data_IF_521827545435
#
_entry.id   IF_521827545435
#
_cell.length_a   1.000
_cell.length_b   1.000
_cell.length_c   1.000
_cell.angle_alpha   90.00
_cell.angle_beta   90.00
_cell.angle_gamma   90.00
#
_symmetry.space_group_name_H-M   'P 1'
#
loop_
_entity.id
_entity.type
_entity.pdbx_description
1 polymer ?
#
# COMPACT_ATOMS: atom_id res chain seq x y z
N UNK A 1 -36.92 -0.37 -2.85
CA UNK A 1 -35.65 -0.20 -2.96
C UNK A 1 -35.07 -0.38 -4.14
N UNK A 2 -34.55 0.71 -4.85
CA UNK A 2 -34.03 0.50 -6.64
C UNK A 2 -32.65 -0.65 -6.01
N UNK A 3 -32.36 -1.99 -6.63
CA UNK A 3 -31.53 -2.41 -6.81
C UNK A 3 -29.48 -2.43 -7.18
N UNK A 4 -29.07 -2.02 -6.87
CA UNK A 4 -28.28 -2.06 -7.95
C UNK A 4 -27.99 -3.02 -9.13
N UNK A 5 -27.28 -2.62 -10.51
CA UNK A 5 -27.49 -3.13 -11.66
C UNK A 5 -26.56 -4.16 -11.90
N UNK A 6 -26.19 -5.40 -12.39
CA UNK A 6 -25.07 -5.67 -13.40
C UNK A 6 -25.07 -5.85 -13.90
N UNK A 7 -24.03 -5.88 -14.92
CA UNK A 7 -23.75 -6.33 -16.38
C UNK A 7 -22.45 -6.98 -16.53
N UNK A 8 -22.12 -8.29 -17.35
CA UNK A 8 -21.19 -9.02 -17.21
C UNK A 8 -20.73 -8.99 -18.79
N UNK A 9 -19.76 -8.73 -19.27
CA UNK A 9 -19.01 -9.18 -20.38
C UNK A 9 -17.92 -9.73 -20.21
N UNK A 10 -17.93 -10.81 -21.69
CA UNK A 10 -17.05 -11.42 -21.96
C UNK A 10 -16.31 -11.06 -23.37
N UNK A 11 -15.03 -10.90 -23.10
CA UNK A 11 -14.42 -10.98 -24.60
C UNK A 11 -14.29 -12.15 -25.47
N UNK A 12 -13.53 -11.93 -26.36
CA UNK A 12 -12.87 -13.05 -27.67
C UNK A 12 -12.21 -13.79 -26.66
N UNK A 13 -10.95 -13.28 -25.81
CA UNK A 13 -10.09 -14.32 -25.21
C UNK A 13 -10.58 -15.15 -23.85
N UNK A 14 -12.17 -14.79 -23.62
CA UNK A 14 -12.68 -15.69 -22.29
C UNK A 14 -11.96 -14.93 -21.09
N UNK A 15 -11.88 -13.66 -21.34
CA UNK A 15 -11.69 -12.63 -19.83
C UNK A 15 -13.23 -12.06 -19.58
N UNK A 16 -13.39 -11.93 -18.49
CA UNK A 16 -14.72 -11.66 -18.00
C UNK A 16 -14.59 -10.59 -17.11
N UNK A 17 -15.58 -9.50 -17.64
CA UNK A 17 -15.46 -8.47 -16.55
C UNK A 17 -17.12 -8.40 -16.04
N UNK A 18 -17.07 -7.99 -14.83
CA UNK A 18 -18.67 -7.90 -14.21
C UNK A 18 -18.29 -6.33 -13.78
N UNK A 19 -19.30 -5.95 -13.98
CA UNK A 19 -19.79 -4.56 -13.96
C UNK A 19 -21.00 -4.04 -12.59
N UNK A 20 -20.72 -3.48 -11.48
CA UNK A 20 -22.07 -3.00 -10.34
C UNK A 20 -22.35 -1.71 -10.36
N UNK A 21 -23.28 -1.32 -10.98
CA UNK A 21 -24.06 -0.30 -10.91
C UNK A 21 -25.02 0.65 -9.55
N UNK A 22 -24.43 1.50 -9.28
CA UNK A 22 -25.65 2.52 -8.05
C UNK A 22 -26.79 2.17 -9.01
N UNK A 23 -27.84 3.07 -8.14
CA UNK A 23 -28.90 3.35 -8.88
C UNK A 23 -29.02 4.36 -9.87
N UNK A 24 -28.06 4.79 -10.05
CA UNK A 24 -28.20 6.45 -11.02
C UNK A 24 -27.64 5.76 -12.32
N UNK A 25 -27.16 4.48 -12.13
CA UNK A 25 -26.38 4.08 -12.83
C UNK A 25 -25.04 4.35 -13.80
N UNK A 26 -24.88 4.34 -12.25
CA UNK A 26 -23.08 4.98 -12.41
C UNK A 26 -22.33 3.90 -11.62
N UNK A 27 -21.06 3.36 -12.28
CA UNK A 27 -19.94 2.09 -11.69
C UNK A 27 -19.82 2.30 -10.75
N UNK A 28 -19.82 1.74 -9.81
CA UNK A 28 -19.42 1.46 -8.48
C UNK A 28 -18.11 0.46 -8.06
N UNK A 29 -18.37 -0.76 -9.08
CA UNK A 29 -16.91 -1.48 -8.66
C UNK A 29 -17.16 -2.75 -10.24
N UNK A 30 -15.88 -3.11 -10.50
CA UNK A 30 -15.92 -3.35 -11.30
C UNK A 30 -14.46 -4.85 -11.16
N UNK A 31 -15.04 -6.45 -11.68
CA UNK A 31 -14.45 -7.41 -10.80
C UNK A 31 -13.76 -7.98 -12.15
N UNK A 32 -12.27 -8.12 -12.39
CA UNK A 32 -12.01 -8.46 -13.69
C UNK A 32 -11.21 -10.01 -13.56
N UNK A 33 -11.39 -10.97 -14.51
CA UNK A 33 -11.15 -12.49 -14.16
C UNK A 33 -10.53 -13.00 -15.33
N UNK A 34 -9.46 -13.47 -15.13
CA UNK A 34 -8.69 -14.33 -16.29
C UNK A 34 -9.80 -15.58 -16.91
N UNK A 35 -9.77 -15.89 -18.29
CA UNK A 35 -10.07 -17.14 -18.49
C UNK A 35 -10.16 -18.21 -17.30
N UNK A 36 -11.42 -19.33 -17.25
CA UNK A 36 -11.71 -19.77 -16.55
C UNK A 36 -12.34 -19.32 -15.21
N UNK A 37 -12.53 -18.07 -14.74
CA UNK A 37 -13.22 -17.02 -13.80
C UNK A 37 -12.03 -17.00 -12.87
N UNK A 38 -11.01 -16.95 -12.68
CA UNK A 38 -10.42 -16.78 -11.97
C UNK A 38 -9.85 -15.16 -11.71
N UNK A 39 -10.68 -14.61 -10.68
CA UNK A 39 -10.49 -13.02 -10.24
C UNK A 39 -9.13 -13.07 -10.22
N UNK A 40 -9.07 -11.99 -10.93
CA UNK A 40 -6.99 -11.45 -10.54
C UNK A 40 -7.48 -10.12 -10.38
N UNK A 41 -8.78 -9.14 -10.32
CA UNK A 41 -8.68 -7.52 -10.16
C UNK A 41 -10.17 -6.95 -9.92
N UNK A 42 -10.06 -6.02 -8.10
CA UNK A 42 -11.23 -5.35 -8.37
C UNK A 42 -11.61 -4.09 -8.27
N UNK A 43 -11.88 -3.42 -9.27
CA UNK A 43 -11.91 -1.65 -8.88
C UNK A 43 -12.50 -1.00 -8.16
N UNK A 44 -12.56 0.02 -7.52
CA UNK A 44 -13.77 0.50 -6.50
C UNK A 44 -13.78 1.76 -7.21
N UNK A 45 -14.76 2.42 -7.65
CA UNK A 45 -14.98 3.97 -7.84
C UNK A 45 -15.94 4.96 -6.64
N UNK A 46 -15.47 6.01 -6.81
CA UNK A 46 -16.56 6.86 -6.02
C UNK A 46 -17.56 7.28 -6.70
N UNK A 47 -18.46 8.40 -6.26
CA UNK A 47 -19.89 8.75 -7.11
C UNK A 47 -19.45 9.47 -8.55
N UNK A 48 -18.09 9.78 -8.44
CA UNK A 48 -17.60 11.11 -9.73
C UNK A 48 -16.95 9.98 -10.29
N UNK A 49 -17.09 8.97 -10.33
CA UNK A 49 -16.47 7.87 -11.39
C UNK A 49 -14.99 7.62 -11.06
N UNK A 50 -14.39 8.48 -10.49
CA UNK A 50 -12.76 8.31 -9.86
C UNK A 50 -12.42 7.14 -9.20
N UNK A 51 -11.47 6.48 -9.61
CA UNK A 51 -10.84 4.83 -8.96
C UNK A 51 -9.98 5.33 -7.53
N UNK A 52 -10.75 4.65 -6.88
CA UNK A 52 -10.97 4.68 -5.34
C UNK A 52 -9.97 3.20 -5.13
N UNK A 53 -9.91 2.60 -5.45
CA UNK A 53 -9.41 1.20 -4.85
C UNK A 53 -9.39 0.32 -5.57
N UNK A 54 -7.83 -0.42 -6.07
CA UNK A 54 -7.76 -2.17 -7.10
C UNK A 54 -7.23 -2.61 -5.68
N UNK A 55 -7.62 -3.84 -6.30
CA UNK A 55 -7.14 -4.85 -5.45
C UNK A 55 -6.69 -6.27 -5.71
N UNK A 56 -5.48 -6.75 -6.01
CA UNK A 56 -5.46 -7.46 -6.89
C UNK A 56 -5.04 -9.15 -6.32
N UNK A 57 -5.25 -10.10 -7.13
CA UNK A 57 -5.18 -11.43 -6.97
C UNK A 57 -4.11 -11.86 -6.86
N UNK A 58 -2.91 -13.03 -6.74
CA UNK A 58 -2.35 -13.75 -7.57
C UNK A 58 -3.07 -15.12 -8.06
N UNK A 59 -2.10 -15.51 -8.67
CA UNK A 59 -2.53 -16.86 -9.54
C UNK A 59 -3.27 -17.97 -8.50
N UNK A 60 -3.09 -18.10 -7.49
CA UNK A 60 -3.68 -19.25 -6.29
C UNK A 60 -4.98 -18.20 -5.68
N UNK A 61 -5.35 -17.08 -6.06
CA UNK A 61 -6.49 -16.40 -5.57
C UNK A 61 -6.10 -15.95 -4.15
N UNK A 62 -4.54 -15.35 -4.06
CA UNK A 62 -4.56 -15.00 -2.55
C UNK A 62 -4.23 -13.51 -2.90
N UNK A 63 -4.66 -12.79 -2.21
CA UNK A 63 -4.42 -11.18 -2.22
C UNK A 63 -2.80 -10.81 -2.23
N UNK A 64 -2.59 -10.18 -2.94
CA UNK A 64 -1.33 -9.56 -3.92
C UNK A 64 -0.96 -7.98 -3.29
N UNK A 65 -1.89 -7.19 -3.67
CA UNK A 65 -1.75 -6.08 -3.34
C UNK A 65 -3.27 -4.71 -3.45
N UNK A 66 -3.09 -4.25 -2.53
CA UNK A 66 -4.20 -2.94 -2.73
C UNK A 66 -3.82 -1.57 -2.62
N UNK A 67 -4.17 -0.97 -3.76
CA UNK A 67 -3.68 0.20 -4.34
C UNK A 67 -4.80 1.30 -3.71
N UNK A 68 -4.81 2.15 -3.13
CA UNK A 68 -5.40 2.99 -2.88
C UNK A 68 -5.14 4.30 -3.60
N UNK A 69 -5.74 5.49 -4.59
CA UNK A 69 -5.95 6.16 -5.24
C UNK A 69 -6.47 7.52 -4.36
N UNK A 70 -5.45 8.66 -4.88
CA UNK A 70 -6.60 10.30 -4.66
C UNK A 70 -7.40 10.26 -5.40
N UNK A 71 -8.19 10.40 -5.29
CA UNK A 71 -9.62 10.25 -6.46
C UNK A 71 -9.40 12.23 -7.14
N UNK A 72 -9.50 13.10 -6.38
CA UNK A 72 -9.26 14.15 -6.84
C UNK A 72 -8.31 14.68 -7.84
N UNK A 73 -7.11 13.57 -7.49
CA UNK A 73 -5.81 13.29 -8.57
C UNK A 73 -5.61 12.71 -9.74
N UNK A 74 -6.37 11.41 -9.37
CA UNK A 74 -6.29 10.16 -10.27
C UNK A 74 -4.63 9.89 -10.41
N UNK A 75 -4.10 9.65 -9.10
CA UNK A 75 -2.61 9.57 -8.61
C UNK A 75 -3.14 7.97 -7.88
N UNK A 76 -1.58 7.09 -7.30
CA UNK A 76 -1.50 6.51 -6.50
C UNK A 76 -0.95 7.21 -5.10
N UNK A 77 -1.88 6.92 -3.92
CA UNK A 77 -1.63 7.24 -2.94
C UNK A 77 -1.25 6.64 -1.69
N UNK A 78 -1.29 5.09 -1.60
CA UNK A 78 -1.18 4.61 -0.89
C UNK A 78 -1.05 2.90 -1.39
N UNK A 79 -0.10 2.49 -1.31
CA UNK A 79 0.19 0.63 -1.67
C UNK A 79 0.28 -0.28 -0.75
N UNK A 80 -0.56 -1.38 -0.56
CA UNK A 80 0.13 -2.68 0.54
C UNK A 80 0.45 -3.43 -0.34
N UNK A 81 1.16 -4.24 -0.03
CA UNK A 81 1.40 -5.36 -0.49
C UNK A 81 1.86 -6.79 0.53
N UNK A 82 0.97 -7.88 0.18
CA UNK A 82 0.99 -8.77 0.61
C UNK A 82 1.97 -10.35 0.79
N UNK A 83 2.31 -11.21 1.60
CA UNK A 83 3.05 -12.03 1.82
C UNK A 83 1.85 -13.50 1.17
N UNK A 84 2.44 -14.61 1.02
CA UNK A 84 1.17 -15.96 0.57
C UNK A 84 1.12 -16.07 1.75
N UNK A 85 0.96 -15.64 2.90
CA UNK A 85 0.20 -16.27 3.67
C UNK A 85 -0.83 -15.13 4.47
N UNK A 86 -1.26 -14.41 3.64
CA UNK A 86 -1.97 -12.65 3.62
C UNK A 86 -1.54 -11.87 4.52
N UNK A 87 -0.69 -12.07 5.22
CA UNK A 87 0.21 -10.69 6.53
C UNK A 87 0.76 -9.92 5.24
N UNK A 88 0.66 -8.60 5.94
CA UNK A 88 1.19 -7.08 5.09
C UNK A 88 2.60 -7.65 5.61
N UNK A 89 2.88 -7.52 4.07
CA UNK A 89 4.39 -7.56 3.81
C UNK A 89 5.21 -6.00 4.12
N UNK A 90 4.37 -5.08 2.89
CA UNK A 90 4.87 -3.40 2.91
C UNK A 90 3.75 -2.61 2.55
N UNK A 91 3.95 -1.39 3.12
CA UNK A 91 3.14 -0.33 3.31
C UNK A 91 3.94 0.59 2.31
N UNK A 92 3.34 0.93 1.03
CA UNK A 92 4.67 2.30 0.34
C UNK A 92 3.17 3.61 0.61
N UNK A 93 3.76 5.02 0.34
CA UNK A 93 2.68 5.96 0.15
C UNK A 93 3.40 6.47 -1.05
N UNK A 94 2.69 7.58 -1.41
CA UNK A 94 3.27 8.52 -2.61
C UNK A 94 2.74 9.61 -2.28
N UNK A 95 4.13 10.73 -2.87
CA UNK A 95 3.57 11.98 -2.97
C UNK A 95 2.68 12.63 -3.85
N UNK A 96 1.61 13.05 -3.73
CA UNK A 96 -0.04 12.63 -4.88
C UNK A 96 0.17 14.11 -5.67
N UNK A 97 1.68 14.76 -5.59
CA UNK A 97 2.05 15.80 -6.79
C UNK A 97 2.20 15.26 -7.79
N UNK A 98 3.61 14.51 -7.87
CA UNK A 98 4.73 13.64 -8.66
C UNK A 98 4.99 12.33 -8.60
N UNK A 99 3.99 11.88 -7.99
CA UNK A 99 3.75 10.22 -7.80
C UNK A 99 5.20 9.62 -7.41
N UNK A 100 6.27 10.35 -6.86
CA UNK A 100 7.23 9.65 -5.71
C UNK A 100 7.31 8.70 -4.60
N UNK A 101 7.50 7.45 -4.38
CA UNK A 101 7.74 7.43 -3.27
C UNK A 101 8.11 8.18 -2.09
N UNK A 102 7.28 8.40 -0.89
CA UNK A 102 8.15 9.59 0.42
C UNK A 102 7.82 8.52 0.99
N UNK A 103 7.46 6.99 1.71
CA UNK A 103 8.06 6.41 2.50
C UNK A 103 7.85 4.97 1.96
N UNK A 104 8.44 4.03 3.24
CA UNK A 104 8.32 2.60 2.82
C UNK A 104 8.25 1.83 4.10
N UNK A 105 7.35 1.19 3.88
CA UNK A 105 7.60 0.36 5.78
C UNK A 105 7.26 -1.41 5.14
N UNK A 106 8.51 -2.09 5.99
CA UNK A 106 8.35 -3.31 5.69
C UNK A 106 8.08 -4.24 6.71
N UNK A 107 7.82 -5.54 6.84
CA UNK A 107 7.35 -5.93 7.69
C UNK A 107 7.97 -7.49 7.61
N UNK A 108 7.78 -7.95 9.21
CA UNK A 108 7.98 -10.14 8.84
C UNK A 108 6.06 -10.16 9.55
N UNK A 109 6.34 -11.41 8.75
CA UNK A 109 5.01 -12.10 8.88
C UNK A 109 4.05 -12.10 10.58
N UNK A 110 4.53 -11.87 11.59
CA UNK A 110 4.28 -11.48 12.61
C UNK A 110 3.75 -10.13 12.74
N UNK A 111 4.39 -8.99 11.86
CA UNK A 111 3.91 -7.87 11.92
C UNK A 111 5.01 -6.66 11.95
N UNK A 112 5.81 -7.51 12.72
CA UNK A 112 6.91 -6.72 13.49
C UNK A 112 7.79 -6.03 12.09
N UNK A 113 8.52 -4.27 12.15
CA UNK A 113 8.99 -3.87 11.91
C UNK A 113 10.63 -4.19 11.27
N UNK A 114 10.51 -4.74 9.94
CA UNK A 114 11.83 -4.62 9.17
C UNK A 114 12.75 -3.76 8.87
N UNK A 115 12.17 -2.75 8.30
CA UNK A 115 12.65 -1.66 7.56
C UNK A 115 11.54 -0.72 7.64
N UNK A 116 12.01 0.60 8.00
CA UNK A 116 11.16 1.95 7.43
C UNK A 116 12.33 2.85 6.29
N UNK A 117 12.00 3.10 5.09
CA UNK A 117 12.99 4.16 4.28
C UNK A 117 11.89 5.41 4.16
N UNK A 118 12.68 6.37 3.80
CA UNK A 118 12.15 7.42 3.76
C UNK A 118 12.85 8.15 2.66
N UNK A 119 11.98 9.02 1.65
CA UNK A 119 12.23 9.24 0.22
C UNK A 119 12.45 10.94 0.10
N UNK A 120 13.36 11.85 -0.38
CA UNK A 120 12.72 12.96 -0.86
C UNK A 120 11.73 13.72 -1.77
N UNK A 121 10.32 14.37 -0.83
CA UNK A 121 9.07 14.39 -1.32
C UNK A 121 9.11 14.98 -3.02
N UNK A 122 10.31 15.74 -3.65
CA UNK A 122 10.28 16.94 -4.28
C UNK A 122 10.73 15.31 -5.27
N UNK A 123 11.82 14.68 -5.40
CA UNK A 123 12.69 13.86 -6.19
C UNK A 123 12.81 12.32 -6.37
N UNK A 124 12.15 12.15 -5.08
CA UNK A 124 12.05 10.81 -5.11
C UNK A 124 13.29 9.75 -4.79
N UNK A 125 14.47 10.64 -4.14
CA UNK A 125 15.73 9.84 -3.99
C UNK A 125 15.63 9.59 -2.92
N UNK A 126 16.77 8.63 -2.38
CA UNK A 126 16.74 7.68 -1.02
C UNK A 126 16.92 8.92 -0.28
N UNK A 127 16.71 8.99 0.84
CA UNK A 127 17.55 9.50 1.90
C UNK A 127 17.97 9.36 3.36
N UNK A 128 16.94 8.30 3.53
CA UNK A 128 17.14 7.56 5.19
C UNK A 128 16.40 5.98 5.39
N UNK A 129 17.65 4.85 5.68
CA UNK A 129 16.78 3.80 6.61
C UNK A 129 16.75 3.68 7.52
N UNK A 130 16.14 3.06 7.98
CA UNK A 130 16.22 2.94 9.76
C UNK A 130 15.57 0.85 9.45
N UNK A 131 16.70 0.34 10.07
CA UNK A 131 16.49 -1.53 9.96
C UNK A 131 16.37 -1.52 11.49
N UNK A 132 15.39 -2.15 11.57
CA UNK A 132 15.39 -3.16 13.22
C UNK A 132 15.52 -4.93 13.03
N UNK A 133 15.75 -5.17 14.19
CA UNK A 133 16.06 -6.90 14.68
C UNK A 133 14.92 -6.92 15.06
N UNK A 134 15.10 -8.75 15.14
CA UNK A 134 13.76 -9.43 14.99
C UNK A 134 12.81 -9.03 16.47
N UNK A 135 13.28 -8.30 17.64
CA UNK A 135 13.03 -8.41 19.04
C UNK A 135 12.40 -6.17 18.94
N UNK A 136 12.58 -6.09 17.54
CA UNK A 136 11.97 -4.35 16.92
C UNK A 136 12.79 -3.47 18.02
N UNK A 137 14.46 -4.05 18.28
CA UNK A 137 15.16 -3.04 18.70
C UNK A 137 16.04 -2.57 17.56
N UNK A 138 16.40 -1.18 17.37
CA UNK A 138 17.48 -0.93 16.48
C UNK A 138 18.61 -1.68 16.36
N UNK A 139 18.91 -1.68 15.22
CA UNK A 139 19.89 -2.49 14.16
C UNK A 139 20.67 -1.28 13.42
N UNK A 140 20.34 -0.30 12.61
CA UNK A 140 21.23 0.77 12.37
C UNK A 140 20.18 1.61 11.61
N UNK A 141 20.60 2.83 11.44
CA UNK A 141 20.15 3.74 10.58
C UNK A 141 20.97 4.67 9.40
N UNK A 142 21.02 4.23 7.84
CA UNK A 142 21.25 5.12 7.29
C UNK A 142 20.93 6.08 6.83
N UNK A 143 22.09 7.06 6.11
CA UNK A 143 21.76 8.71 5.74
C UNK A 143 21.99 8.52 4.11
N UNK A 144 21.51 9.52 3.39
CA UNK A 144 22.26 9.04 1.88
C UNK A 144 21.98 11.06 1.83
N UNK A 145 22.62 11.59 0.42
CA UNK A 145 22.55 12.53 0.24
C UNK A 145 21.31 12.49 -0.75
N UNK A 146 19.95 13.56 -0.82
CA UNK A 146 19.54 13.27 -1.53
C UNK A 146 18.92 13.77 -2.80
N UNK A 147 20.49 14.00 -3.50
CA UNK A 147 20.46 14.25 -4.79
C UNK A 147 21.31 13.68 -5.42
N UNK A 148 22.29 12.99 -4.85
CA UNK A 148 23.61 11.59 -5.50
C UNK A 148 22.87 10.00 -5.10
N UNK A 149 22.46 9.81 -3.83
CA UNK A 149 21.78 9.04 -3.36
C UNK A 149 23.10 8.25 -2.44
N UNK A 150 23.92 9.13 -2.73
CA UNK A 150 25.68 8.84 -1.74
C UNK A 150 25.17 7.98 -0.53
N UNK A 151 25.80 7.38 0.23
CA UNK A 151 25.82 7.27 1.78
C UNK A 151 26.83 8.23 2.44
N UNK A 152 25.76 8.22 3.26
CA UNK A 152 26.63 9.67 3.91
C UNK A 152 26.95 9.30 5.41
N UNK A 153 26.52 8.50 5.88
CA UNK A 153 26.78 7.91 7.18
C UNK A 153 26.12 6.90 8.04
N UNK A 154 26.20 5.62 8.85
CA UNK A 154 25.63 4.49 9.06
C UNK A 154 25.66 5.00 10.82
N UNK A 155 24.93 5.00 11.31
CA UNK A 155 24.09 5.53 13.20
C UNK A 155 23.57 4.00 13.52
N UNK A 156 24.13 3.69 14.80
CA UNK A 156 23.47 3.06 15.92
C UNK A 156 22.94 3.32 16.88
N UNK A 157 22.47 2.85 17.61
CA UNK A 157 21.26 2.86 19.09
C UNK A 157 22.71 3.89 19.95
N UNK A 158 23.97 3.78 20.47
CA UNK A 158 24.92 3.98 21.01
C UNK A 158 25.09 5.64 20.66
N UNK A 159 25.00 5.99 18.93
CA UNK A 159 25.46 7.23 18.47
C UNK A 159 24.20 8.21 18.58
N UNK A 160 22.63 7.55 19.03
CA UNK A 160 21.75 8.98 18.92
C UNK A 160 22.03 9.07 20.54
N UNK A 161 21.37 10.16 20.47
CA UNK A 161 21.20 11.33 21.64
C UNK A 161 19.92 11.10 22.47
N UNK A 162 19.21 11.69 23.31
CA UNK A 162 18.23 11.14 24.16
C UNK A 162 16.96 11.65 23.02
N UNK A 163 17.10 12.72 22.31
CA UNK A 163 15.89 13.48 21.31
C UNK A 163 16.01 12.99 20.36
N UNK A 164 16.86 12.09 19.99
CA UNK A 164 16.69 11.15 18.45
C UNK A 164 16.56 9.98 18.97
N UNK A 165 16.45 9.24 19.98
CA UNK A 165 15.64 8.06 20.37
C UNK A 165 14.53 8.06 20.49
N UNK A 166 13.81 9.50 21.02
CA UNK A 166 12.75 9.47 21.27
C UNK A 166 11.90 9.66 19.92
N UNK A 167 12.34 10.66 18.82
CA UNK A 167 12.12 10.71 17.50
C UNK A 167 11.67 9.28 16.85
N UNK A 168 12.60 8.39 17.25
CA UNK A 168 12.66 6.93 16.18
C UNK A 168 11.99 5.96 17.55
N UNK A 169 11.71 5.84 18.09
CA UNK A 169 10.53 5.79 18.82
C UNK A 169 9.22 5.55 18.87
N UNK A 170 8.97 7.21 18.11
CA UNK A 170 7.46 7.92 17.43
C UNK A 170 7.70 7.11 16.27
N UNK A 171 8.33 7.37 15.73
CA UNK A 171 8.62 6.72 14.10
C UNK A 171 7.95 5.77 14.02
N UNK A 172 8.86 4.26 14.78
CA UNK A 172 8.40 3.03 15.12
C UNK A 172 6.58 2.81 15.78
N UNK A 173 6.18 3.31 15.99
CA UNK A 173 4.93 3.19 16.71
C UNK A 173 4.12 3.57 15.96
N UNK A 174 4.23 4.73 15.14
CA UNK A 174 3.22 5.39 14.04
C UNK A 174 3.31 4.17 13.04
N UNK A 175 4.83 3.26 12.94
CA UNK A 175 4.59 2.52 11.73
C UNK A 175 3.72 1.32 12.21
N UNK A 176 3.93 0.75 13.22
CA UNK A 176 3.17 -0.08 13.80
C UNK A 176 1.59 0.15 14.22
N UNK A 177 0.93 1.38 13.82
CA UNK A 177 -0.44 1.97 13.62
C UNK A 177 -0.39 2.56 12.63
N UNK A 178 0.31 2.47 11.72
CA UNK A 178 -0.33 2.15 10.09
C UNK A 178 -0.22 0.71 9.69
N UNK A 179 0.59 -0.53 10.27
CA UNK A 179 0.05 -1.70 10.15
C UNK A 179 -1.28 -2.05 10.92
N UNK A 180 -1.91 -1.35 11.37
CA UNK A 180 -2.77 -1.85 12.66
C UNK A 180 -4.42 -1.74 11.54
N UNK A 181 -3.73 -0.01 11.33
CA UNK A 181 -5.03 0.67 10.35
C UNK A 181 -5.35 0.00 8.91
N UNK A 182 -3.99 -0.21 8.04
CA UNK A 182 -4.14 -1.11 7.03
C UNK A 182 -5.14 -2.62 6.97
N UNK A 183 -4.49 -3.59 8.66
CA UNK A 183 -5.00 -4.77 8.41
C UNK A 183 -7.00 -4.62 9.06
N UNK A 184 -6.95 -3.21 9.48
CA UNK A 184 -8.39 -2.97 9.68
C UNK A 184 -9.07 -2.49 8.57
N UNK A 185 -8.64 -1.76 7.83
CA UNK A 185 -9.29 -0.71 6.45
C UNK A 185 -9.54 -2.62 5.21
N UNK A 186 -8.20 -3.43 5.17
CA UNK A 186 -8.70 -4.52 4.58
C UNK A 186 -9.77 -5.38 4.75
N UNK A 187 -10.04 -5.70 6.37
CA UNK A 187 -11.30 -6.34 6.64
C UNK A 187 -12.72 -5.70 6.03
N UNK A 188 -12.01 -4.42 5.99
CA UNK A 188 -13.90 -3.40 6.00
C UNK A 188 -14.04 -3.57 4.62
N UNK A 189 -12.87 -3.48 3.68
CA UNK A 189 -13.09 -3.42 2.51
C UNK A 189 -13.03 -5.29 1.76
N UNK A 190 -12.78 -5.80 1.90
CA UNK A 190 -13.31 -7.57 1.40
C UNK A 190 -14.80 -7.79 1.95
N UNK A 191 -15.52 -7.42 3.12
CA UNK A 191 -16.70 -8.07 3.38
C UNK A 191 -18.03 -7.24 2.96
N UNK A 192 -17.65 -6.42 2.00
CA UNK A 192 -18.55 -5.44 1.36
C UNK A 192 -18.90 -5.82 -0.52
#
# INVERSE_FOLDING_TARGET
MKQNKTTIHIDENGYKTIQEYNPQNQIIKELFFHPKNILYRINHYDSQLNLMTQIYYNRDNLLDTIIYYNTKKSCKEKEINFNPDETINSITTYNPKNRHEIKYISFRPNGSIIRLADYDPVNGEHTKTTRYNSDGSLYYIKEYNPITERHIRTRYLSDLTPKEKTVLEKEHQLALQEYQTAKTQITLSIDK
#
